data_IF_793644051645
#
_entry.id   IF_793644051645
#
_cell.length_a   1.000
_cell.length_b   1.000
_cell.length_c   1.000
_cell.angle_alpha   90.00
_cell.angle_beta   90.00
_cell.angle_gamma   90.00
#
_symmetry.space_group_name_H-M   'P 1'
#
loop_
_entity.id
_entity.type
_entity.pdbx_description
1 polymer ?
#
# COMPACT_ATOMS: atom_id res chain seq x y z
N UNK A 1 -11.50 -3.04 14.56
CA UNK A 1 -10.77 -2.92 13.56
C UNK A 1 -11.68 -3.00 11.81
N UNK A 2 -11.56 -1.68 11.61
CA UNK A 2 -12.27 -1.83 9.85
C UNK A 2 -10.95 -1.48 9.12
N UNK A 3 -10.93 -2.33 8.39
CA UNK A 3 -10.22 -2.19 7.04
C UNK A 3 -10.97 -1.41 5.70
N UNK A 4 -10.43 0.24 5.30
CA UNK A 4 -11.09 0.48 4.01
C UNK A 4 -10.39 0.63 2.93
N UNK A 5 -10.38 0.21 1.82
CA UNK A 5 -9.76 0.41 0.93
C UNK A 5 -9.68 1.57 -0.04
N UNK A 6 -8.54 2.66 -0.04
CA UNK A 6 -8.44 3.93 -0.33
C UNK A 6 -8.23 4.07 -1.93
N UNK A 7 -7.37 2.64 -2.58
CA UNK A 7 -7.13 3.08 -4.00
C UNK A 7 -6.37 1.26 -4.10
N UNK A 8 -6.95 1.00 -5.33
CA UNK A 8 -6.34 -0.10 -5.46
C UNK A 8 -6.19 -0.01 -7.27
N UNK A 9 -4.92 -0.67 -7.65
CA UNK A 9 -4.30 -0.51 -9.17
C UNK A 9 -3.60 -1.90 -9.45
N UNK A 10 -3.61 -1.99 -10.80
CA UNK A 10 -2.90 -3.67 -11.70
C UNK A 10 -1.85 -2.53 -12.05
N UNK A 11 -0.76 -2.84 -12.47
CA UNK A 11 0.10 -2.75 -13.35
C UNK A 11 0.28 -3.78 -14.89
N UNK A 12 0.77 -2.68 -15.75
CA UNK A 12 1.17 -4.04 -16.98
C UNK A 12 1.74 -5.28 -17.33
N UNK A 13 2.36 -5.34 -15.95
CA UNK A 13 2.90 -6.79 -15.72
C UNK A 13 2.27 -7.96 -14.74
N UNK A 14 1.04 -7.52 -14.36
CA UNK A 14 0.15 -7.68 -13.60
C UNK A 14 0.14 -8.04 -11.94
N UNK A 15 1.37 -7.13 -11.47
CA UNK A 15 1.22 -6.88 -10.17
C UNK A 15 0.45 -6.04 -9.78
N UNK A 16 -0.21 -6.13 -8.81
CA UNK A 16 -1.24 -5.42 -8.10
C UNK A 16 -0.92 -4.70 -6.64
N UNK A 17 -1.37 -3.51 -6.82
CA UNK A 17 -1.38 -2.94 -5.46
C UNK A 17 -2.62 -2.07 -4.75
N UNK A 18 -1.93 -2.22 -3.48
CA UNK A 18 -3.66 -1.59 -2.90
C UNK A 18 -3.29 -0.90 -2.09
N UNK A 19 -3.81 0.02 -1.18
CA UNK A 19 -3.92 1.03 -0.39
C UNK A 19 -5.13 0.58 1.00
N UNK A 20 -4.92 0.60 1.84
CA UNK A 20 -5.65 0.51 3.04
C UNK A 20 -5.57 1.71 4.41
N UNK A 21 -6.52 1.67 4.62
CA UNK A 21 -6.96 2.61 5.77
C UNK A 21 -7.01 1.45 7.02
N UNK A 22 -6.30 1.69 8.21
CA UNK A 22 -6.83 0.90 8.91
C UNK A 22 -7.19 1.97 10.40
N UNK A 23 -8.01 1.42 10.48
CA UNK A 23 -9.35 2.48 11.53
C UNK A 23 -8.86 2.09 12.79
N UNK A 24 -7.69 1.78 13.81
CA UNK A 24 -7.56 1.60 14.84
C UNK A 24 -7.76 3.15 15.91
N UNK A 25 -8.69 3.03 17.12
CA UNK A 25 -9.33 4.05 18.05
C UNK A 25 -8.57 5.05 18.60
N UNK A 26 -7.13 4.60 18.02
CA UNK A 26 -5.77 5.68 18.73
C UNK A 26 -5.34 6.35 17.78
N UNK A 27 -4.93 5.60 16.30
CA UNK A 27 -4.02 5.96 15.68
C UNK A 27 -4.36 5.83 14.44
N UNK A 28 -4.33 6.59 13.12
CA UNK A 28 -4.38 6.63 11.71
C UNK A 28 -3.50 6.00 11.26
N UNK A 29 -3.49 4.59 10.53
CA UNK A 29 -2.51 3.93 9.49
C UNK A 29 -2.79 3.48 8.40
N UNK A 30 -1.87 3.75 7.47
CA UNK A 30 -1.90 3.28 6.23
C UNK A 30 -1.50 2.05 6.23
N UNK A 31 -2.03 1.35 5.52
CA UNK A 31 -1.27 -0.03 4.93
C UNK A 31 -1.19 0.00 3.37
N UNK A 32 0.01 -0.41 2.92
CA UNK A 32 0.61 -0.36 1.60
C UNK A 32 0.41 -2.04 1.12
N UNK A 33 -0.02 -2.55 0.54
CA UNK A 33 -0.01 -4.29 -0.18
C UNK A 33 0.79 -4.01 -1.45
N UNK A 34 1.26 -4.94 -2.02
CA UNK A 34 1.61 -5.49 -3.40
C UNK A 34 1.36 -6.48 -3.36
N UNK A 35 0.66 -7.34 -4.56
CA UNK A 35 0.77 -8.54 -4.96
C UNK A 35 1.17 -8.97 -6.31
N UNK A 36 2.09 -10.42 -6.39
CA UNK A 36 2.21 -10.85 -7.73
C UNK A 36 2.29 -12.12 -7.67
N UNK A 37 2.62 -12.78 -8.83
CA UNK A 37 2.31 -14.35 -8.87
C UNK A 37 2.72 -15.09 -7.18
N UNK A 38 2.07 -15.65 -6.50
CA UNK A 38 2.17 -16.29 -5.32
C UNK A 38 2.80 -15.49 -4.29
N UNK A 39 3.35 -14.39 -4.64
CA UNK A 39 4.22 -13.25 -4.30
C UNK A 39 3.58 -12.27 -3.10
N UNK A 40 3.32 -12.00 -2.12
CA UNK A 40 2.73 -10.65 -1.19
C UNK A 40 3.23 -10.15 -0.42
N UNK A 41 3.64 -8.51 -0.89
CA UNK A 41 4.44 -7.68 0.89
C UNK A 41 3.35 -6.68 0.63
N UNK A 42 3.82 -6.05 2.06
CA UNK A 42 2.54 -5.24 2.80
C UNK A 42 3.88 -4.13 3.85
N UNK A 43 3.53 -3.19 3.48
CA UNK A 43 4.14 -2.16 4.92
C UNK A 43 2.66 -0.84 5.12
N UNK A 44 3.33 -0.52 6.25
CA UNK A 44 2.40 0.24 6.94
C UNK A 44 3.40 1.15 7.66
N UNK A 45 2.90 2.87 7.30
CA UNK A 45 2.88 3.82 8.01
C UNK A 45 1.87 4.96 8.94
N UNK A 46 2.09 5.65 9.56
CA UNK A 46 1.26 6.57 10.61
C UNK A 46 1.00 7.24 9.60
N UNK A 47 -0.62 7.76 9.78
CA UNK A 47 -1.26 8.59 8.68
C UNK A 47 -1.18 10.19 9.48
N UNK A 48 -0.66 11.32 8.91
CA UNK A 48 -0.60 12.31 9.67
C UNK A 48 -1.92 13.09 9.82
N UNK A 49 -3.25 12.73 8.85
CA UNK A 49 -4.59 12.94 9.02
C UNK A 49 -5.42 11.62 8.98
N UNK A 50 -6.85 11.78 9.40
CA UNK A 50 -7.58 10.65 9.26
C UNK A 50 -8.08 10.43 7.38
N UNK A 51 -7.47 9.81 7.19
CA UNK A 51 -7.47 9.41 5.27
C UNK A 51 -8.88 9.36 4.72
N UNK A 52 -9.86 8.90 5.66
CA UNK A 52 -11.26 9.05 4.93
C UNK A 52 -12.04 10.02 4.78
N UNK A 53 -11.36 11.08 5.46
CA UNK A 53 -11.20 13.09 5.24
C UNK A 53 -10.98 13.36 3.93
N UNK A 54 -9.72 12.65 3.30
CA UNK A 54 -9.09 13.16 2.63
C UNK A 54 -7.22 12.98 3.40
N UNK A 55 -7.08 11.73 2.33
CA UNK A 55 -5.23 11.63 2.27
C UNK A 55 -4.88 12.94 2.30
N UNK A 56 -4.05 13.77 2.79
CA UNK A 56 -2.66 14.46 2.85
C UNK A 56 -2.00 14.26 1.53
N UNK A 57 -0.95 15.07 0.59
CA UNK A 57 -0.56 14.71 -0.20
C UNK A 57 0.91 14.01 0.36
N UNK A 58 1.18 14.56 1.35
CA UNK A 58 2.47 13.72 2.03
C UNK A 58 1.86 12.49 2.11
N UNK A 59 1.48 12.01 2.70
CA UNK A 59 0.51 10.42 2.95
C UNK A 59 0.54 9.48 1.73
N UNK A 60 -0.21 10.41 0.22
CA UNK A 60 -0.37 9.89 -0.27
C UNK A 60 0.88 9.59 -1.33
N UNK A 61 2.23 10.63 -1.25
CA UNK A 61 2.83 10.54 -1.82
C UNK A 61 3.67 9.29 -1.25
N UNK A 62 3.69 9.50 0.11
CA UNK A 62 4.70 7.97 0.83
C UNK A 62 3.75 6.93 0.25
N UNK A 63 2.61 6.40 -0.01
CA UNK A 63 2.15 5.40 -0.20
C UNK A 63 2.02 5.28 -1.90
N UNK A 64 2.41 6.38 -2.51
CA UNK A 64 2.76 6.01 -3.86
C UNK A 64 4.45 5.23 -3.71
N UNK A 65 5.22 5.60 -3.19
CA UNK A 65 6.70 5.13 -2.47
C UNK A 65 6.77 4.04 -2.26
N UNK A 66 5.60 3.39 -1.61
CA UNK A 66 5.77 2.28 -0.51
C UNK A 66 5.44 1.50 -2.01
N UNK A 67 4.23 1.70 -2.51
CA UNK A 67 3.87 0.84 -3.76
C UNK A 67 4.60 0.21 -4.47
N UNK A 68 5.74 1.31 -4.90
CA UNK A 68 6.63 1.09 -5.83
C UNK A 68 7.54 0.53 -5.34
N UNK A 69 8.17 0.74 -3.93
CA UNK A 69 9.05 -0.12 -3.32
C UNK A 69 8.68 -1.85 -3.66
N UNK A 70 7.43 -1.68 -3.58
CA UNK A 70 6.82 -3.17 -2.39
C UNK A 70 6.99 -4.08 -4.14
N UNK A 71 6.59 -3.07 -5.21
CA UNK A 71 6.72 -4.19 -6.37
C UNK A 71 8.10 -4.33 -7.20
N UNK A 72 8.61 -3.47 -6.83
CA UNK A 72 9.97 -4.03 -7.20
C UNK A 72 10.70 -4.80 -6.34
N UNK A 73 10.83 -4.90 -5.20
CA UNK A 73 11.06 -6.10 -4.50
C UNK A 73 10.48 -7.44 -4.50
N UNK A 74 8.91 -7.51 -4.66
CA UNK A 74 8.39 -8.79 -5.86
C UNK A 74 8.87 -8.97 -6.98
N UNK A 75 8.85 -7.90 -7.72
CA UNK A 75 9.81 -8.43 -9.32
C UNK A 75 11.34 -8.77 -9.31
N UNK A 76 12.09 -8.23 -8.19
CA UNK A 76 13.66 -9.17 -7.93
C UNK A 76 13.39 -10.13 -7.56
N UNK A 77 12.42 -10.69 -6.77
CA UNK A 77 12.62 -11.98 -5.86
C UNK A 77 11.90 -13.18 -6.80
N UNK A 78 10.80 -12.62 -7.79
CA UNK A 78 10.29 -13.90 -9.08
C UNK A 78 11.49 -13.37 -10.00
N UNK A 79 11.73 -12.41 -10.50
CA UNK A 79 13.08 -12.43 -11.62
C UNK A 79 14.20 -13.20 -11.15
N UNK A 80 14.52 -13.26 -10.45
CA UNK A 80 16.10 -13.61 -9.43
C UNK A 80 16.22 -15.50 -9.60
N UNK A 81 15.30 -15.70 -10.42
CA UNK A 81 15.21 -17.71 -10.24
C UNK A 81 15.32 -18.04 -11.67
#
# INVERSE_FOLDING_TARGET
MSKTIMWTETDAKGFESECLFNEDSRHYEVMVCASGRRLCRSDSFPASSDPMQGMTATDRQQALQCAERLVVEIEHELGDR
#
